data_IF_455012189663
#
_entry.id   IF_455012189663
#
_cell.length_a   1.000
_cell.length_b   1.000
_cell.length_c   1.000
_cell.angle_alpha   90.00
_cell.angle_beta   90.00
_cell.angle_gamma   90.00
#
_symmetry.space_group_name_H-M   'P 1'
#
loop_
_entity.id
_entity.type
_entity.pdbx_description
1 polymer ?
#
# COMPACT_ATOMS: atom_id res chain seq x y z
N UNK A 1 -0.20 3.66 -20.88
CA UNK A 1 -1.64 2.93 -20.31
C UNK A 1 -2.58 3.24 -20.06
N UNK A 2 -3.64 2.76 -20.26
CA UNK A 2 -5.10 3.34 -19.85
C UNK A 2 -5.47 2.78 -18.33
N UNK A 3 -5.44 3.55 -17.25
CA UNK A 3 -5.74 3.14 -16.23
C UNK A 3 -7.59 3.30 -15.77
N UNK A 4 -8.04 4.47 -16.47
CA UNK A 4 -9.25 4.86 -16.05
C UNK A 4 -10.54 4.25 -16.13
N UNK A 5 -11.98 4.01 -15.68
CA UNK A 5 -12.94 4.18 -16.69
C UNK A 5 -13.26 4.26 -18.01
N UNK A 6 -13.42 5.86 -17.87
CA UNK A 6 -14.27 6.28 -19.29
C UNK A 6 -13.13 6.12 -20.18
N UNK A 7 -11.83 5.14 -20.13
CA UNK A 7 -10.81 5.50 -21.09
C UNK A 7 -10.85 3.56 -21.33
N UNK A 8 -12.27 2.63 -20.68
CA UNK A 8 -12.50 1.28 -21.46
C UNK A 8 -11.96 0.19 -20.25
N UNK A 9 -11.87 0.84 -19.18
CA UNK A 9 -11.13 -0.23 -17.93
C UNK A 9 -12.97 -0.79 -17.13
N UNK A 10 -12.61 -1.18 -17.09
CA UNK A 10 -13.65 -1.92 -15.42
C UNK A 10 -13.17 -1.80 -13.96
N UNK A 11 -14.20 -2.66 -12.93
CA UNK A 11 -13.11 -2.24 -11.58
C UNK A 11 -11.95 -2.97 -11.32
N UNK A 12 -11.90 -4.09 -12.17
CA UNK A 12 -10.55 -5.14 -12.03
C UNK A 12 -9.37 -4.55 -12.76
N UNK A 13 -9.62 -4.30 -14.09
CA UNK A 13 -8.89 -3.62 -14.95
C UNK A 13 -8.51 -1.83 -14.36
N UNK A 14 -9.20 -1.68 -14.14
CA UNK A 14 -8.72 0.06 -13.45
C UNK A 14 -7.78 0.13 -12.51
N UNK A 15 -7.06 1.07 -12.76
CA UNK A 15 -5.83 1.30 -12.02
C UNK A 15 -5.55 3.13 -12.00
N UNK A 16 -4.79 3.41 -11.04
CA UNK A 16 -3.62 4.82 -11.41
C UNK A 16 -2.45 4.33 -11.94
N UNK A 17 -2.11 4.67 -13.09
CA UNK A 17 -0.82 4.17 -13.41
C UNK A 17 0.29 5.06 -11.86
N UNK A 18 1.77 4.32 -11.95
CA UNK A 18 2.65 4.81 -11.28
C UNK A 18 3.15 6.01 -13.02
N UNK A 19 3.93 6.75 -11.82
CA UNK A 19 4.63 7.67 -12.48
C UNK A 19 5.97 7.73 -13.84
N UNK A 20 6.04 8.32 -14.92
CA UNK A 20 6.84 7.66 -15.40
C UNK A 20 8.47 7.21 -15.26
N UNK A 21 8.90 6.25 -16.01
CA UNK A 21 10.43 6.35 -15.73
C UNK A 21 11.15 6.94 -15.90
N UNK A 22 10.99 8.13 -16.95
CA UNK A 22 11.42 9.44 -17.17
C UNK A 22 11.77 10.59 -15.83
N UNK A 23 11.02 10.43 -14.84
CA UNK A 23 11.05 10.94 -13.68
C UNK A 23 11.76 10.13 -12.89
N UNK A 24 11.63 8.75 -12.69
CA UNK A 24 12.59 8.41 -11.53
C UNK A 24 12.04 9.02 -10.30
N UNK A 25 13.38 9.37 -9.39
CA UNK A 25 12.69 9.60 -8.10
C UNK A 25 12.45 10.99 -7.75
N UNK A 26 12.92 11.94 -9.25
CA UNK A 26 12.13 13.61 -8.53
C UNK A 26 11.16 13.26 -8.02
N UNK A 27 10.83 14.73 -7.63
CA UNK A 27 9.50 15.47 -6.70
C UNK A 27 8.90 15.98 -8.53
N UNK A 28 7.74 15.70 -8.62
CA UNK A 28 6.21 15.71 -9.48
C UNK A 28 5.32 16.47 -9.05
N UNK A 29 5.42 17.79 -8.43
CA UNK A 29 4.36 18.12 -8.19
C UNK A 29 3.41 18.82 -9.11
N UNK A 30 2.37 19.39 -8.98
CA UNK A 30 1.47 19.60 -10.32
C UNK A 30 2.52 21.19 -10.96
N UNK A 31 3.06 21.90 -10.20
CA UNK A 31 3.25 23.23 -10.42
C UNK A 31 4.80 22.72 -11.20
N UNK A 32 5.43 21.65 -11.21
CA UNK A 32 6.89 21.61 -12.06
C UNK A 32 6.65 21.01 -13.42
N UNK A 33 5.16 20.93 -13.58
CA UNK A 33 4.54 20.40 -14.98
C UNK A 33 4.39 21.63 -16.00
N UNK A 34 4.54 21.83 -17.23
CA UNK A 34 3.90 22.88 -17.81
C UNK A 34 2.57 22.93 -18.12
N UNK A 35 1.81 22.17 -18.24
CA UNK A 35 0.33 22.03 -18.22
C UNK A 35 -0.43 20.95 -17.24
N UNK A 36 -1.57 20.73 -16.60
CA UNK A 36 -2.24 19.63 -15.98
C UNK A 36 -2.73 18.50 -17.35
N UNK A 37 -2.07 18.64 -19.02
CA UNK A 37 -2.39 17.74 -19.37
C UNK A 37 -0.58 16.77 -19.42
N UNK A 38 -0.24 17.57 -19.61
CA UNK A 38 1.30 17.28 -19.27
C UNK A 38 1.55 16.29 -17.79
N UNK A 39 1.19 16.69 -16.79
CA UNK A 39 1.33 16.53 -15.36
C UNK A 39 0.10 14.85 -15.56
N UNK A 40 -0.99 15.11 -16.14
CA UNK A 40 -1.45 13.29 -16.15
C UNK A 40 -0.79 12.93 -17.38
N UNK A 41 -0.39 12.99 -18.50
CA UNK A 41 0.74 12.05 -19.16
C UNK A 41 1.94 11.74 -18.38
N UNK A 42 2.42 12.39 -17.67
CA UNK A 42 3.43 11.69 -16.55
C UNK A 42 2.83 10.86 -15.61
N UNK A 43 1.65 10.94 -15.01
CA UNK A 43 1.41 10.02 -14.07
C UNK A 43 1.34 10.71 -13.10
N UNK A 44 1.65 12.18 -13.04
CA UNK A 44 1.30 12.61 -12.07
C UNK A 44 0.38 12.71 -10.64
N UNK A 45 -0.99 12.18 -10.61
CA UNK A 45 -1.65 11.95 -9.67
C UNK A 45 -0.93 10.70 -9.03
N UNK A 46 -0.18 9.67 -9.53
CA UNK A 46 0.52 8.74 -8.60
C UNK A 46 1.38 8.92 -7.65
N UNK A 47 2.09 10.03 -7.65
CA UNK A 47 3.09 10.56 -6.88
C UNK A 47 2.16 11.54 -5.62
N UNK A 48 1.33 12.30 -6.27
CA UNK A 48 0.45 13.19 -5.29
C UNK A 48 -0.11 12.24 -3.74
N UNK A 49 -1.20 11.34 -4.69
CA UNK A 49 -1.99 9.89 -3.70
C UNK A 49 -1.20 9.62 -2.92
N UNK A 50 -0.23 8.96 -3.32
CA UNK A 50 0.85 8.02 -2.78
C UNK A 50 1.52 9.07 -1.14
N UNK A 51 1.95 10.15 -1.78
CA UNK A 51 2.73 10.76 -0.59
C UNK A 51 1.39 11.62 -0.07
N UNK A 52 0.73 12.18 -0.36
CA UNK A 52 -0.64 12.29 0.94
C UNK A 52 -1.07 11.30 1.71
N UNK A 53 -1.63 10.18 1.22
CA UNK A 53 -1.77 8.93 1.39
C UNK A 53 -0.86 8.29 2.99
N UNK A 54 0.34 8.27 2.91
CA UNK A 54 1.51 7.68 3.31
C UNK A 54 1.79 8.92 4.46
N UNK A 55 1.41 10.09 4.47
CA UNK A 55 1.43 11.44 5.45
C UNK A 55 -0.04 11.12 6.11
N UNK A 56 -1.13 10.76 5.85
CA UNK A 56 -2.35 10.53 6.39
C UNK A 56 -2.32 9.47 7.00
N UNK A 57 -2.01 8.33 6.66
CA UNK A 57 -1.61 6.76 7.43
C UNK A 57 -0.98 6.84 8.54
N UNK A 58 0.38 7.76 8.54
CA UNK A 58 1.44 8.12 9.50
C UNK A 58 0.69 8.88 10.55
N UNK A 59 -0.16 10.28 10.58
CA UNK A 59 -1.27 11.21 11.22
C UNK A 59 -2.36 9.98 11.57
N UNK A 60 -3.00 9.46 11.36
CA UNK A 60 -3.93 8.35 11.41
C UNK A 60 -3.34 7.29 13.07
N UNK A 61 -2.34 6.96 11.86
CA UNK A 61 -1.70 6.02 13.30
C UNK A 61 -1.58 6.71 14.90
N UNK A 62 -0.55 7.70 14.84
CA UNK A 62 -0.61 9.01 15.45
C UNK A 62 -1.88 9.30 16.46
N UNK A 63 -3.25 9.69 15.66
CA UNK A 63 -4.44 9.70 16.17
C UNK A 63 -5.07 8.65 17.02
N UNK A 64 -4.84 7.14 16.87
CA UNK A 64 -4.74 6.04 17.78
C UNK A 64 -4.28 6.42 18.78
N UNK A 65 -3.21 6.34 19.28
CA UNK A 65 -2.37 6.78 20.30
C UNK A 65 -2.85 7.93 20.73
N UNK A 66 -3.19 9.07 20.65
CA UNK A 66 -3.62 10.37 20.89
C UNK A 66 -5.04 10.20 21.88
N UNK A 67 -5.85 9.22 20.89
CA UNK A 67 -7.42 8.96 21.58
C UNK A 67 -7.49 8.35 22.62
N UNK A 68 -6.27 7.08 22.69
CA UNK A 68 -6.11 5.99 23.71
C UNK A 68 -5.80 6.99 24.97
N UNK A 69 -4.78 8.08 25.07
CA UNK A 69 -4.28 8.73 26.17
C UNK A 69 -5.25 9.57 26.47
N UNK A 70 -6.02 10.06 25.43
CA UNK A 70 -7.56 11.35 26.25
C UNK A 70 -8.63 10.43 26.71
N UNK A 71 -8.49 8.91 26.41
CA UNK A 71 -9.23 8.21 27.32
C UNK A 71 -9.01 7.33 28.48
N UNK A 72 -7.70 7.42 28.62
CA UNK A 72 -6.76 6.59 29.86
C UNK A 72 -6.90 5.25 29.43
N UNK A 73 -6.89 5.09 28.46
CA UNK A 73 -6.52 3.13 27.72
C UNK A 73 -5.24 2.93 27.31
N UNK A 74 -4.65 1.98 27.76
CA UNK A 74 -3.36 1.27 27.32
C UNK A 74 -3.17 1.68 25.87
N UNK A 75 -2.09 2.21 25.35
CA UNK A 75 -1.73 2.78 23.85
C UNK A 75 -0.93 2.22 23.31
N UNK A 76 -1.68 0.77 22.56
CA UNK A 76 -0.84 -0.31 21.96
C UNK A 76 -1.53 -0.29 20.74
N UNK A 77 -2.64 -0.11 20.71
CA UNK A 77 -3.80 -0.24 18.96
C UNK A 77 -2.67 0.85 18.02
N UNK A 78 -2.15 1.48 18.21
CA UNK A 78 -1.21 2.29 17.07
C UNK A 78 -0.20 1.20 16.23
N UNK A 79 0.28 0.64 17.74
CA UNK A 79 1.58 -0.22 17.60
C UNK A 79 1.10 -1.53 17.07
N UNK A 80 -0.21 -1.96 16.92
CA UNK A 80 -0.50 -3.06 15.94
C UNK A 80 -0.70 -2.70 14.29
N UNK A 81 -0.93 -1.02 14.37
CA UNK A 81 -1.32 -0.56 13.32
C UNK A 81 -0.33 -0.53 12.96
N UNK A 82 1.12 -0.31 13.17
CA UNK A 82 2.23 0.35 12.94
C UNK A 82 2.90 -0.82 11.70
N UNK A 83 1.91 -2.59 11.52
CA UNK A 83 2.44 -3.35 10.79
C UNK A 83 1.85 -2.93 9.32
N UNK A 84 0.56 -2.81 9.24
CA UNK A 84 -0.02 -2.06 7.73
C UNK A 84 0.59 -1.18 7.41
N UNK A 85 1.23 -0.14 8.59
CA UNK A 85 1.73 1.29 8.18
C UNK A 85 3.23 0.89 7.14
N UNK A 86 4.10 -0.19 7.87
CA UNK A 86 4.83 -0.55 7.33
C UNK A 86 5.29 -1.36 5.93
N UNK A 87 4.03 -2.14 5.56
CA UNK A 87 3.87 -2.72 4.18
C UNK A 87 3.48 -1.97 3.90
N UNK A 88 3.20 -0.79 4.05
CA UNK A 88 1.89 0.50 2.88
C UNK A 88 3.58 1.11 2.55
N UNK A 89 4.37 1.93 3.27
CA UNK A 89 5.50 1.96 3.54
C UNK A 89 6.25 1.38 2.53
N UNK A 90 6.43 0.25 2.63
CA UNK A 90 7.95 -0.85 2.02
C UNK A 90 7.59 -0.40 0.44
N UNK A 91 6.11 -1.13 -0.48
CA UNK A 91 5.65 -1.03 -1.82
C UNK A 91 5.18 0.15 -2.21
N UNK A 92 4.81 1.48 -1.08
CA UNK A 92 4.99 2.86 -2.29
C UNK A 92 6.25 3.48 -2.28
N UNK A 93 6.80 3.20 -1.59
CA UNK A 93 7.78 4.18 -1.08
C UNK A 93 9.70 4.15 -1.21
N UNK A 94 9.48 2.76 0.11
CA UNK A 94 10.51 1.79 0.07
C UNK A 94 11.55 1.54 -1.74
N UNK A 95 10.61 0.73 -1.86
CA UNK A 95 10.73 -0.25 -2.85
C UNK A 95 11.01 0.44 -4.06
N UNK A 96 10.41 1.69 -4.63
CA UNK A 96 10.33 2.54 -5.83
C UNK A 96 12.09 3.23 -5.22
N UNK A 97 11.97 3.64 -4.21
CA UNK A 97 13.61 4.40 -3.29
C UNK A 97 15.07 3.19 -3.88
N UNK A 98 14.58 2.08 -3.65
CA UNK A 98 15.61 1.10 -4.36
C UNK A 98 15.77 0.45 -5.53
N UNK A 99 14.67 0.64 -6.33
CA UNK A 99 14.46 0.31 -7.51
C UNK A 99 14.98 2.20 -8.56
N UNK A 100 15.02 3.08 -8.19
CA UNK A 100 14.86 3.88 -8.39
C UNK A 100 14.77 4.89 -9.25
N UNK A 101 13.06 4.41 -8.93
CA UNK A 101 12.15 5.30 -9.51
C UNK A 101 10.54 4.39 -9.09
N UNK A 102 9.66 5.76 -9.07
CA UNK A 102 8.52 5.50 -8.87
C UNK A 102 7.60 4.77 -9.79
N UNK A 103 7.60 4.40 -10.95
CA UNK A 103 7.37 3.63 -12.12
C UNK A 103 7.49 1.87 -11.46
N UNK A 104 8.35 1.90 -10.79
CA UNK A 104 8.53 0.50 -9.76
C UNK A 104 7.60 0.23 -8.78
N UNK A 105 6.29 1.40 -8.33
CA UNK A 105 5.90 1.21 -7.20
C UNK A 105 4.25 0.55 -7.29
N UNK A 106 4.13 -0.30 -6.72
CA UNK A 106 3.21 -1.10 -7.11
C UNK A 106 1.67 -0.03 -7.27
N UNK A 107 1.08 -0.16 -8.58
CA UNK A 107 -0.02 0.68 -9.30
C UNK A 107 -1.06 1.12 -8.47
N UNK A 108 -1.99 1.30 -8.37
CA UNK A 108 -3.19 1.69 -7.30
C UNK A 108 -4.24 1.19 -8.14
N UNK A 109 -4.39 -0.23 -8.35
CA UNK A 109 -5.94 -0.60 -8.84
C UNK A 109 -5.38 -2.63 -9.03
N UNK A 110 -6.53 -3.25 -8.71
CA UNK A 110 -6.55 -4.96 -8.44
C UNK A 110 -5.26 -5.39 -9.67
N UNK A 111 -5.72 -5.45 -10.85
CA UNK A 111 -4.70 -5.98 -11.66
C UNK A 111 -3.26 -5.65 -11.64
N UNK A 112 -3.27 -4.21 -11.19
CA UNK A 112 -2.04 -3.67 -11.26
C UNK A 112 -1.30 -4.30 -9.90
N UNK A 113 -2.12 -4.59 -8.81
CA UNK A 113 -1.10 -5.19 -7.68
C UNK A 113 -0.79 -6.75 -8.26
N UNK A 114 -1.52 -7.32 -8.92
CA UNK A 114 -1.30 -8.87 -9.74
C UNK A 114 -0.30 -8.34 -10.65
N UNK A 115 0.04 -7.68 -11.59
CA UNK A 115 1.64 -6.78 -12.18
C UNK A 115 2.32 -7.09 -11.28
N UNK A 116 2.65 -6.05 -10.04
CA UNK A 116 3.47 -6.05 -9.57
C UNK A 116 4.07 -7.16 -8.61
N UNK A 117 3.25 -7.91 -8.12
CA UNK A 117 3.26 -9.37 -7.35
C UNK A 117 4.11 -10.40 -8.45
N UNK A 118 3.68 -10.65 -9.72
CA UNK A 118 4.28 -11.35 -10.76
C UNK A 118 5.86 -10.67 -11.27
N UNK A 119 5.94 -9.40 -11.28
CA UNK A 119 7.28 -8.07 -11.04
C UNK A 119 8.50 -8.89 -10.07
N UNK A 120 7.36 -8.97 -9.35
CA UNK A 120 8.50 -9.09 -7.68
C UNK A 120 8.80 -10.40 -7.73
N UNK A 121 8.32 -11.45 -7.92
CA UNK A 121 8.73 -12.42 -8.17
C UNK A 121 9.71 -12.77 -8.74
N UNK A 122 9.66 -12.54 -10.25
CA UNK A 122 10.15 -12.61 -11.49
C UNK A 122 11.30 -12.05 -11.01
N UNK A 123 12.11 -10.61 -10.14
CA UNK A 123 12.94 -10.20 -9.95
C UNK A 123 13.65 -10.31 -8.85
N UNK A 124 12.99 -10.90 -7.70
CA UNK A 124 13.79 -11.13 -6.30
C UNK A 124 13.24 -12.31 -5.29
N UNK A 125 12.95 -13.16 -6.25
CA UNK A 125 12.18 -14.88 -5.79
C UNK A 125 11.39 -14.48 -4.77
N UNK A 126 10.45 -13.84 -4.39
CA UNK A 126 9.77 -13.83 -3.04
C UNK A 126 9.71 -14.69 -2.18
N UNK A 127 8.99 -15.96 -3.06
CA UNK A 127 8.36 -16.95 -2.73
C UNK A 127 9.68 -17.76 -1.87
N UNK A 128 11.10 -17.75 -1.96
CA UNK A 128 12.12 -18.10 -1.29
C UNK A 128 12.67 -17.59 0.06
N UNK A 129 11.81 -16.32 0.16
CA UNK A 129 12.39 -15.00 0.71
C UNK A 129 11.68 -15.88 2.42
N UNK A 130 12.31 -16.26 3.89
CA UNK A 130 11.80 -15.86 5.04
C UNK A 130 11.21 -15.46 5.07
N UNK A 131 11.64 -14.05 5.05
CA UNK A 131 10.81 -13.13 5.33
C UNK A 131 9.17 -12.84 5.24
N UNK A 132 9.11 -12.96 3.48
CA UNK A 132 7.72 -13.57 3.04
C UNK A 132 6.98 -14.61 3.57
N UNK A 133 7.82 -15.92 3.96
CA UNK A 133 7.19 -17.25 4.47
C UNK A 133 6.68 -16.81 5.91
N UNK A 134 7.25 -16.11 6.68
CA UNK A 134 7.17 -15.38 8.33
C UNK A 134 5.76 -14.85 7.90
N UNK A 135 5.56 -13.83 7.01
CA UNK A 135 4.44 -12.85 6.49
C UNK A 135 3.33 -13.84 6.56
N UNK A 136 3.49 -14.91 5.50
CA UNK A 136 2.01 -15.59 5.12
C UNK A 136 1.56 -16.68 6.02
N UNK A 137 2.76 -16.99 7.27
CA UNK A 137 2.66 -17.41 8.47
C UNK A 137 1.96 -16.51 9.24
N UNK A 138 2.04 -15.87 9.37
CA UNK A 138 1.50 -14.90 10.24
C UNK A 138 -0.02 -14.33 9.79
N UNK A 139 0.17 -14.26 8.54
CA UNK A 139 -1.63 -14.04 8.02
C UNK A 139 -2.43 -15.31 7.76
N UNK A 140 -1.75 -16.49 7.40
CA UNK A 140 -2.67 -17.75 7.55
C UNK A 140 -2.78 -18.26 9.23
N UNK A 141 -1.96 -17.57 10.08
CA UNK A 141 -2.34 -18.10 11.37
C UNK A 141 -3.76 -17.26 12.03
N UNK A 142 -3.42 -16.15 11.41
CA UNK A 142 -4.42 -14.63 12.26
C UNK A 142 -5.84 -15.10 11.68
N UNK A 143 -5.75 -15.75 10.50
CA UNK A 143 -7.31 -16.23 9.95
C UNK A 143 -7.70 -17.25 11.25
N UNK A 144 -6.79 -18.34 10.78
CA UNK A 144 -7.03 -19.68 11.71
C UNK A 144 -7.29 -19.28 13.47
N UNK A 145 -6.51 -18.50 13.97
CA UNK A 145 -6.89 -17.96 15.39
C UNK A 145 -8.16 -16.71 15.39
N UNK A 146 -8.36 -16.19 13.97
CA UNK A 146 -9.80 -15.61 14.16
C UNK A 146 -10.69 -15.92 13.99
N UNK A 147 -10.99 -17.30 13.31
CA UNK A 147 -11.94 -18.29 13.49
C UNK A 147 -12.51 -19.41 14.67
N UNK A 148 -10.99 -19.64 15.22
CA UNK A 148 -10.65 -20.32 16.25
C UNK A 148 -11.35 -19.41 17.79
N UNK A 149 -11.10 -18.55 17.84
CA UNK A 149 -11.60 -17.39 18.73
C UNK A 149 -12.81 -17.43 18.65
N UNK A 150 -13.63 -17.24 17.75
CA UNK A 150 -14.87 -16.58 17.27
C UNK A 150 -15.85 -17.90 17.78
N UNK A 151 -15.02 -19.50 17.14
CA UNK A 151 -15.91 -20.31 17.53
C UNK A 151 -15.73 -20.71 18.65
N UNK A 152 -15.07 -20.95 19.29
CA UNK A 152 -15.15 -20.91 21.10
C UNK A 152 -15.91 -20.31 21.91
N UNK A 153 -15.70 -19.04 21.79
CA UNK A 153 -16.46 -18.07 22.47
C UNK A 153 -17.83 -18.04 22.07
N UNK A 154 -18.66 -18.41 20.90
CA UNK A 154 -19.66 -18.73 20.64
C UNK A 154 -20.41 -19.85 21.29
N UNK A 155 -19.32 -20.97 21.03
CA UNK A 155 -19.63 -22.51 21.67
C UNK A 155 -20.20 -22.38 23.03
N UNK A 156 -19.65 -21.24 23.89
CA UNK A 156 -19.84 -21.05 24.95
C UNK A 156 -20.86 -20.12 25.85
N UNK A 157 -21.60 -19.87 25.00
CA UNK A 157 -22.98 -18.84 25.45
C UNK A 157 -23.54 -19.79 26.82
N UNK A 158 -23.84 -18.36 27.57
CA UNK A 158 -25.02 -19.36 28.51
C UNK A 158 -25.91 -18.89 28.05
#
# INVERSE_FOLDING_TARGET
>A
VSGSLLYGNNIISGAIIPTSNAIGLHFYPIWEAASLDEWLYNGGPYQLIVCHFLLGVAAYMGREWELSYRLGMRPWICVAYSAPVAAATAVFLIYPIGQGSFSDGMPLGISGTFNFMIVFQAEHNILMHPFHMLGVAGVFGGSLFSAMHGSLVTSSLI
#
